data_IF_868648394501
#
_entry.id   IF_868648394501
#
_cell.length_a   1.000
_cell.length_b   1.000
_cell.length_c   1.000
_cell.angle_alpha   90.00
_cell.angle_beta   90.00
_cell.angle_gamma   90.00
#
_symmetry.space_group_name_H-M   'P 1'
#
loop_
_entity.id
_entity.type
_entity.pdbx_description
1 polymer ?
#
# COMPACT_ATOMS: atom_id res chain seq x y z
N UNK A 1 -5.38 5.91 -40.55
CA UNK A 1 -6.12 5.48 -38.56
C UNK A 1 -6.30 4.01 -38.76
N UNK A 2 -4.68 4.11 -37.80
CA UNK A 2 -4.90 2.87 -36.93
C UNK A 2 -5.54 3.31 -35.74
N UNK A 3 -6.47 2.22 -35.57
CA UNK A 3 -6.98 1.87 -34.81
C UNK A 3 -5.96 1.16 -33.86
N UNK A 4 -5.45 1.95 -32.53
CA UNK A 4 -4.95 1.30 -31.88
C UNK A 4 -5.79 0.10 -31.15
N UNK A 5 -5.38 -0.99 -31.11
CA UNK A 5 -5.78 -2.08 -30.51
C UNK A 5 -5.15 -1.81 -29.30
N UNK A 6 -6.33 -1.94 -28.28
CA UNK A 6 -6.03 -2.04 -26.97
C UNK A 6 -6.07 -3.56 -26.86
N UNK A 7 -4.74 -3.89 -26.45
CA UNK A 7 -4.47 -5.32 -25.35
C UNK A 7 -5.71 -5.06 -24.66
N UNK A 8 -5.95 -5.91 -24.32
CA UNK A 8 -7.60 -6.37 -23.49
C UNK A 8 -7.39 -7.67 -22.23
N UNK A 9 -5.74 -7.66 -22.93
CA UNK A 9 -4.90 -8.61 -21.55
C UNK A 9 -4.04 -8.37 -20.87
N UNK A 10 -3.82 -6.94 -20.32
CA UNK A 10 -3.11 -6.44 -18.99
C UNK A 10 -3.90 -7.19 -17.88
N UNK A 11 -2.91 -7.90 -17.40
CA UNK A 11 -4.14 -8.35 -15.63
C UNK A 11 -4.02 -7.02 -14.63
N UNK A 12 -5.14 -7.04 -13.98
CA UNK A 12 -4.82 -5.76 -13.59
C UNK A 12 -3.88 -5.26 -11.98
N UNK A 13 -3.01 -6.13 -12.17
CA UNK A 13 -1.84 -6.11 -11.44
C UNK A 13 -0.46 -5.34 -11.88
N UNK A 14 -0.58 -5.07 -13.55
CA UNK A 14 0.21 -4.42 -14.15
C UNK A 14 -0.26 -2.63 -13.99
N UNK A 15 -0.86 -1.97 -13.34
CA UNK A 15 -1.19 -0.55 -12.61
C UNK A 15 0.37 0.09 -12.38
N UNK A 16 0.72 1.23 -13.28
CA UNK A 16 1.61 2.06 -13.22
C UNK A 16 1.06 3.39 -12.73
N UNK A 17 1.56 4.16 -11.47
CA UNK A 17 1.08 5.08 -10.62
C UNK A 17 1.88 6.16 -11.32
N UNK A 18 1.09 7.15 -11.45
CA UNK A 18 1.46 8.26 -12.14
C UNK A 18 2.48 9.19 -11.33
N UNK A 19 3.45 9.76 -11.91
CA UNK A 19 4.70 10.44 -10.67
C UNK A 19 3.60 11.75 -10.12
N UNK A 20 3.69 12.40 -10.51
CA UNK A 20 2.58 13.57 -9.86
C UNK A 20 1.54 13.22 -9.21
N UNK A 21 0.76 11.76 -8.98
CA UNK A 21 0.00 11.51 -7.96
C UNK A 21 1.02 10.89 -7.10
N UNK A 22 1.49 9.60 -6.91
CA UNK A 22 2.75 9.65 -6.19
C UNK A 22 3.47 10.73 -5.40
N UNK A 23 3.85 11.92 -6.13
CA UNK A 23 4.42 12.75 -5.21
C UNK A 23 3.33 13.87 -4.06
N UNK A 24 2.15 13.69 -4.72
CA UNK A 24 0.75 14.06 -3.74
C UNK A 24 0.66 13.27 -2.43
N UNK A 25 0.90 11.89 -3.02
CA UNK A 25 -0.04 11.00 -1.88
C UNK A 25 1.08 10.90 -0.73
N UNK A 26 2.52 11.13 -1.19
CA UNK A 26 3.40 10.75 0.05
C UNK A 26 3.69 11.90 0.89
N UNK A 27 3.30 13.22 0.46
CA UNK A 27 3.00 14.36 1.23
C UNK A 27 2.09 14.00 2.05
N UNK A 28 1.35 13.15 2.24
CA UNK A 28 0.00 12.80 3.12
C UNK A 28 0.86 11.79 4.68
N UNK A 29 1.90 11.38 4.73
CA UNK A 29 2.76 10.39 5.45
C UNK A 29 4.18 11.65 6.20
N UNK A 30 4.11 11.65 7.43
CA UNK A 30 4.86 12.22 7.76
C UNK A 30 6.44 11.64 8.39
N UNK A 31 6.99 11.53 7.08
CA UNK A 31 8.53 11.12 7.16
C UNK A 31 9.94 11.96 7.45
N UNK A 32 9.97 11.49 8.56
CA UNK A 32 11.27 12.08 9.32
C UNK A 32 12.63 12.36 8.05
N UNK A 33 13.34 13.12 7.97
CA UNK A 33 14.52 12.91 7.19
C UNK A 33 15.48 12.12 7.16
N UNK A 34 15.87 11.14 8.26
CA UNK A 34 16.93 10.23 8.69
C UNK A 34 16.00 9.05 8.56
N UNK A 35 15.03 9.18 8.07
CA UNK A 35 13.95 7.83 7.65
C UNK A 35 14.12 7.53 6.23
N UNK A 36 14.08 5.37 6.34
CA UNK A 36 14.35 4.89 5.13
C UNK A 36 13.25 4.82 4.70
N UNK A 37 12.82 4.77 3.33
CA UNK A 37 11.83 4.53 2.65
C UNK A 37 12.15 3.25 1.86
N UNK A 38 11.06 2.05 1.88
CA UNK A 38 10.79 1.23 0.45
C UNK A 38 9.79 1.25 -0.40
N UNK A 39 10.47 0.95 -1.58
CA UNK A 39 9.39 0.77 -3.10
C UNK A 39 9.68 -1.01 -2.98
N UNK A 40 8.27 -1.27 -2.62
CA UNK A 40 8.54 -2.99 -2.57
C UNK A 40 7.94 -3.27 -4.09
N UNK A 41 7.51 -2.74 -4.91
CA UNK A 41 6.98 -2.80 -6.29
C UNK A 41 7.11 -1.93 -7.05
N UNK A 42 8.60 -1.47 -7.21
CA UNK A 42 9.19 -0.06 -7.79
C UNK A 42 8.54 0.20 -9.09
N UNK A 43 8.37 -0.75 -10.16
CA UNK A 43 7.49 -0.33 -11.78
C UNK A 43 8.16 0.13 -12.45
N UNK A 44 8.26 1.27 -12.44
CA UNK A 44 8.70 2.76 -13.32
C UNK A 44 9.17 3.12 -11.91
N UNK A 45 9.47 3.16 -11.05
CA UNK A 45 9.98 4.11 -9.82
C UNK A 45 9.32 5.18 -9.42
N UNK A 46 7.34 5.20 -9.66
CA UNK A 46 6.78 6.22 -9.28
C UNK A 46 6.99 6.94 -8.22
N UNK A 47 6.90 5.90 -7.08
CA UNK A 47 7.00 6.33 -5.59
C UNK A 47 8.36 6.66 -4.98
N UNK A 48 9.92 5.31 -5.29
CA UNK A 48 11.23 5.82 -5.41
C UNK A 48 11.61 6.99 -5.34
N UNK A 49 11.55 7.46 -6.67
CA UNK A 49 12.12 8.79 -6.85
C UNK A 49 11.27 9.88 -6.60
N UNK A 50 10.06 9.88 -5.68
CA UNK A 50 9.58 10.63 -5.06
C UNK A 50 9.51 10.73 -3.47
N UNK A 51 10.50 9.58 -3.43
CA UNK A 51 10.83 9.70 -1.82
C UNK A 51 12.12 10.67 -1.39
N UNK A 52 12.22 11.64 -0.29
CA UNK A 52 13.30 12.25 -0.38
C UNK A 52 15.03 11.77 -0.21
N UNK A 53 16.05 12.16 -0.63
CA UNK A 53 17.23 11.85 -0.58
C UNK A 53 17.52 10.93 0.74
N UNK A 54 17.56 9.49 0.84
CA UNK A 54 18.31 8.94 1.75
C UNK A 54 18.78 8.03 1.71
N UNK A 55 20.38 7.51 1.56
CA UNK A 55 21.06 6.48 0.99
C UNK A 55 20.61 4.94 1.16
N UNK A 56 19.68 5.02 2.52
CA UNK A 56 19.39 3.79 3.02
C UNK A 56 17.72 3.56 2.02
N UNK A 57 17.23 4.28 1.04
CA UNK A 57 16.25 3.75 0.75
C UNK A 57 16.40 2.83 -0.75
N UNK A 58 15.61 1.62 -0.66
CA UNK A 58 15.88 0.65 -1.43
C UNK A 58 14.12 0.79 -2.20
N UNK A 59 14.43 0.09 -2.70
CA UNK A 59 13.44 -0.61 -3.92
C UNK A 59 13.73 -2.06 -3.89
N UNK A 60 12.45 -2.77 -4.40
CA UNK A 60 12.21 -4.18 -5.20
C UNK A 60 11.50 -4.01 -6.53
N UNK A 61 11.69 -4.65 -6.93
CA UNK A 61 11.44 -5.03 -8.57
C UNK A 61 12.16 -6.30 -9.44
N UNK A 62 11.13 -7.83 -8.96
CA UNK A 62 11.04 -8.67 -10.26
C UNK A 62 12.00 -9.12 -11.30
N UNK A 63 11.64 -8.00 -12.12
CA UNK A 63 11.81 -7.85 -13.28
C UNK A 63 13.85 -7.54 -13.11
N UNK A 64 14.24 -7.05 -12.10
CA UNK A 64 15.48 -6.74 -12.26
C UNK A 64 15.97 -7.58 -11.02
N UNK A 65 15.36 -8.38 -10.73
CA UNK A 65 16.00 -10.07 -9.82
C UNK A 65 15.66 -9.47 -8.04
N UNK A 66 15.49 -7.98 -8.21
CA UNK A 66 14.79 -8.27 -6.75
C UNK A 66 13.30 -8.54 -5.57
N UNK A 67 13.40 -9.68 -5.99
CA UNK A 67 11.99 -10.56 -5.23
C UNK A 67 11.60 -10.01 -3.86
N UNK A 68 10.64 -8.98 -3.99
CA UNK A 68 10.35 -8.43 -2.69
C UNK A 68 9.96 -9.57 -1.36
N UNK A 69 9.40 -10.81 -2.00
CA UNK A 69 8.85 -12.04 -0.66
C UNK A 69 10.46 -12.68 -0.11
N UNK A 70 11.66 -12.11 -0.56
CA UNK A 70 13.13 -13.23 -0.28
C UNK A 70 14.06 -11.68 0.12
N UNK A 71 12.96 -10.15 0.40
CA UNK A 71 13.40 -9.19 0.63
C UNK A 71 13.73 -9.16 2.71
N UNK A 72 14.51 -8.89 3.34
CA UNK A 72 15.09 -8.63 4.89
C UNK A 72 15.17 -7.79 5.22
N UNK A 73 15.62 -6.84 4.62
CA UNK A 73 16.28 -5.79 5.20
C UNK A 73 15.04 -4.66 6.12
N UNK A 74 14.88 -4.11 6.87
CA UNK A 74 13.62 -3.32 7.54
C UNK A 74 13.77 -1.97 7.14
N UNK A 75 12.93 -1.10 6.87
CA UNK A 75 12.63 0.10 6.59
C UNK A 75 12.36 0.81 7.89
N UNK A 76 11.96 2.05 7.64
CA UNK A 76 11.53 2.76 8.15
C UNK A 76 9.37 3.18 7.98
N UNK A 77 9.62 3.22 6.60
CA UNK A 77 8.12 2.96 6.06
C UNK A 77 8.69 2.25 4.56
N UNK A 78 7.27 1.41 4.51
CA UNK A 78 7.14 0.64 3.38
C UNK A 78 5.68 1.26 2.07
N UNK A 79 6.37 2.08 1.24
CA UNK A 79 5.44 2.98 0.18
C UNK A 79 5.57 2.22 -0.96
N UNK A 80 4.06 1.98 -1.75
CA UNK A 80 4.18 1.52 -3.31
C UNK A 80 2.42 1.67 -3.50
N UNK A 81 2.52 1.06 -4.90
CA UNK A 81 1.40 0.22 -5.57
C UNK A 81 0.97 -1.10 -5.74
N UNK A 82 0.92 -1.95 -4.86
CA UNK A 82 0.99 -3.28 -4.70
C UNK A 82 0.27 -4.18 -5.56
N UNK A 83 0.87 -5.21 -6.48
CA UNK A 83 -0.29 -6.42 -6.98
C UNK A 83 -1.23 -6.57 -6.26
N UNK A 84 -2.70 -6.50 -6.71
CA UNK A 84 -3.60 -6.83 -6.22
C UNK A 84 -3.89 -8.51 -5.90
N UNK A 85 -3.46 -9.32 -6.65
CA UNK A 85 -4.16 -10.85 -6.49
C UNK A 85 -3.18 -11.08 -5.27
N UNK A 86 -2.18 -10.93 -5.17
CA UNK A 86 -1.68 -11.22 -3.87
C UNK A 86 -1.27 -10.22 -2.88
N UNK A 87 -2.41 -9.42 -2.40
CA UNK A 87 -2.00 -8.44 -1.45
C UNK A 87 -2.22 -9.10 -0.07
N UNK A 88 -3.06 -9.53 0.44
CA UNK A 88 -2.46 -10.73 1.73
C UNK A 88 -1.50 -11.02 2.02
N UNK A 89 -1.05 -12.01 1.46
CA UNK A 89 0.56 -11.99 1.57
C UNK A 89 1.46 -10.74 1.45
N UNK A 90 1.70 -9.74 0.31
CA UNK A 90 2.17 -8.68 0.34
C UNK A 90 1.95 -7.72 2.04
N UNK A 91 0.78 -8.03 2.24
CA UNK A 91 0.77 -7.13 3.98
C UNK A 91 1.58 -7.84 4.80
N UNK A 92 1.31 -9.04 4.87
CA UNK A 92 1.73 -9.78 5.98
C UNK A 92 3.75 -9.41 6.11
N UNK A 93 4.14 -9.64 5.04
CA UNK A 93 5.44 -9.15 4.64
C UNK A 93 5.90 -8.06 5.26
N UNK A 94 5.07 -7.46 4.31
CA UNK A 94 5.21 -5.87 4.70
C UNK A 94 5.45 -5.43 6.05
N UNK A 95 4.08 -5.95 7.01
CA UNK A 95 4.31 -5.86 8.46
C UNK A 95 5.79 -6.21 9.05
N UNK A 96 6.77 -7.36 8.63
CA UNK A 96 7.70 -7.68 9.22
C UNK A 96 8.77 -6.72 8.36
N UNK A 97 8.70 -6.26 7.44
CA UNK A 97 9.71 -5.05 7.07
C UNK A 97 9.39 -3.79 7.41
N UNK A 98 8.41 -3.18 7.95
CA UNK A 98 8.04 -1.69 8.27
C UNK A 98 8.66 -1.93 9.71
N UNK A 99 9.33 -0.73 9.82
CA UNK A 99 9.29 -0.24 11.74
C UNK A 99 8.33 0.91 12.14
N UNK A 100 7.74 1.38 11.13
CA UNK A 100 7.27 3.19 11.55
C UNK A 100 5.72 2.60 10.76
N UNK A 101 5.67 2.63 9.41
CA UNK A 101 4.46 2.42 9.03
C UNK A 101 4.67 1.43 7.77
N UNK A 102 3.34 1.82 6.96
CA UNK A 102 3.47 1.55 5.19
C UNK A 102 2.58 2.05 4.91
N UNK A 103 2.42 2.27 3.41
CA UNK A 103 0.94 3.16 2.59
C UNK A 103 1.12 2.51 1.60
N UNK A 104 -0.19 2.04 1.17
CA UNK A 104 -0.61 1.73 -0.22
C UNK A 104 -1.30 2.46 -1.00
N UNK A 105 -0.75 2.26 -2.51
CA UNK A 105 -2.53 1.82 -3.02
C UNK A 105 -3.15 1.36 -3.19
N UNK A 106 -4.53 0.72 -3.19
CA UNK A 106 -5.26 -0.61 -2.75
C UNK A 106 -6.68 -0.07 -3.17
N UNK A 107 -7.68 -1.49 -3.75
CA UNK A 107 -9.16 -1.30 -3.94
C UNK A 107 -9.37 -1.10 -2.94
N UNK A 108 -10.56 -0.40 -2.87
CA UNK A 108 -11.40 0.32 -1.53
C UNK A 108 -11.98 -1.26 -1.14
N UNK A 109 -12.87 -1.86 -1.99
CA UNK A 109 -13.33 -3.33 -1.47
C UNK A 109 -12.06 -4.36 -0.89
N UNK A 110 -10.77 -4.01 -0.35
CA UNK A 110 -9.61 -4.96 -0.36
C UNK A 110 -9.72 -5.24 1.13
N UNK A 111 -10.27 -3.44 1.91
CA UNK A 111 -10.56 -3.30 3.49
C UNK A 111 -11.80 -3.81 3.70
N UNK A 112 -11.37 -5.35 4.08
CA UNK A 112 -11.94 -6.13 4.72
C UNK A 112 -11.60 -6.23 6.44
N UNK A 113 -12.64 -6.09 7.26
CA UNK A 113 -12.41 -6.63 8.80
C UNK A 113 -11.43 -7.63 8.91
N UNK A 114 -11.31 -8.87 8.61
CA UNK A 114 -10.65 -9.93 8.68
C UNK A 114 -9.14 -9.35 8.10
N UNK A 115 -8.78 -8.80 7.15
CA UNK A 115 -7.34 -8.46 6.52
C UNK A 115 -7.16 -7.25 7.58
N UNK A 116 -8.13 -6.05 8.03
CA UNK A 116 -7.43 -5.29 9.05
C UNK A 116 -7.01 -5.95 10.66
N UNK A 117 -7.78 -6.81 10.75
CA UNK A 117 -7.35 -7.74 11.73
C UNK A 117 -6.14 -8.87 11.72
N UNK A 118 -5.69 -9.02 10.61
CA UNK A 118 -4.45 -9.74 10.35
C UNK A 118 -3.29 -8.35 10.65
N UNK A 119 -3.36 -7.05 10.14
CA UNK A 119 -2.58 -6.27 9.99
C UNK A 119 -2.40 -5.58 11.63
N UNK A 120 -3.42 -5.75 11.94
CA UNK A 120 -3.52 -5.31 13.59
C UNK A 120 -3.10 -6.27 14.77
N UNK A 121 -2.94 -7.47 14.15
CA UNK A 121 -1.88 -8.40 15.02
C UNK A 121 -0.60 -8.21 14.85
N UNK A 122 -0.39 -7.24 13.85
CA UNK A 122 1.19 -7.17 13.95
C UNK A 122 1.14 -5.67 14.63
N UNK A 123 0.46 -5.21 14.83
CA UNK A 123 0.37 -4.20 15.82
C UNK A 123 0.61 -2.62 14.65
N UNK A 124 0.07 -2.72 13.53
CA UNK A 124 -0.21 -1.83 12.37
C UNK A 124 -1.96 -1.20 12.65
N UNK A 125 -1.91 -0.37 12.40
CA UNK A 125 -3.38 0.87 12.16
C UNK A 125 -3.75 1.48 11.46
N UNK A 126 -5.02 1.85 10.70
CA UNK A 126 -5.20 2.51 9.72
C UNK A 126 -4.98 3.92 10.73
N UNK A 127 -4.26 4.74 9.69
CA UNK A 127 -3.89 6.23 10.60
C UNK A 127 -4.54 7.18 9.11
N UNK A 128 -4.62 7.20 8.26
CA UNK A 128 -5.47 7.58 7.31
C UNK A 128 -5.86 6.61 6.08
N UNK A 129 -7.05 7.21 5.58
CA UNK A 129 -7.19 6.99 4.22
C UNK A 129 -7.10 8.00 3.04
N UNK A 130 -6.68 7.97 1.79
CA UNK A 130 -6.83 9.36 1.32
C UNK A 130 -7.35 8.81 -0.44
N UNK A 131 -8.64 9.18 -0.22
CA UNK A 131 -9.41 9.18 -1.77
C UNK A 131 -9.19 10.13 -2.50
N UNK A 132 -8.78 9.48 -3.61
CA UNK A 132 -8.27 10.51 -5.06
C UNK A 132 -8.94 10.03 -5.89
N UNK A 133 -8.78 10.84 -7.44
CA UNK A 133 -9.53 10.22 -8.46
C UNK A 133 -8.55 9.01 -9.12
N UNK A 134 -9.13 8.26 -9.59
CA UNK A 134 -8.53 7.23 -10.22
C UNK A 134 -7.97 7.45 -11.59
N UNK A 135 -6.22 7.65 -12.07
CA UNK A 135 -5.89 8.10 -12.85
C UNK A 135 -7.06 7.00 -14.57
N UNK A 136 -7.23 7.90 -15.34
CA UNK A 136 -8.73 7.83 -16.63
C UNK A 136 -7.87 6.62 -17.10
N UNK A 137 -6.23 6.43 -17.16
CA UNK A 137 -5.40 5.09 -18.04
C UNK A 137 -5.64 4.08 -17.23
N UNK A 138 -5.64 3.74 -16.08
CA UNK A 138 -5.96 2.63 -15.26
C UNK A 138 -7.62 1.93 -15.58
N UNK A 139 -8.14 2.38 -16.06
CA UNK A 139 -9.21 1.78 -16.86
C UNK A 139 -9.95 0.91 -15.49
N UNK A 140 -10.01 1.54 -14.43
CA UNK A 140 -10.56 0.62 -13.23
C UNK A 140 -12.24 0.74 -13.15
N UNK A 141 -13.32 0.11 -12.97
CA UNK A 141 -14.36 -0.28 -12.57
C UNK A 141 -14.63 0.24 -11.36
N UNK A 142 -13.54 0.51 -10.72
CA UNK A 142 -13.98 0.52 -9.10
C UNK A 142 -13.02 2.00 -8.00
N UNK A 143 -12.72 2.37 -7.13
CA UNK A 143 -12.33 3.17 -6.55
C UNK A 143 -11.12 2.60 -5.88
N UNK A 144 -9.90 3.25 -5.99
CA UNK A 144 -8.48 3.21 -5.54
C UNK A 144 -8.38 4.16 -4.35
N UNK A 145 -7.81 3.60 -3.53
CA UNK A 145 -7.57 4.39 -1.91
C UNK A 145 -6.05 4.38 -1.85
N UNK A 146 -5.01 5.67 -0.85
CA UNK A 146 -4.27 5.51 -0.33
C UNK A 146 -4.04 5.14 1.11
N UNK A 147 -4.24 4.42 1.73
CA UNK A 147 -4.38 3.93 2.77
C UNK A 147 -2.81 3.83 3.84
N UNK A 148 -2.50 4.43 4.58
CA UNK A 148 -1.57 4.45 5.52
C UNK A 148 -1.61 4.00 6.91
N UNK A 149 -0.79 3.12 7.32
CA UNK A 149 -0.89 2.47 8.15
C UNK A 149 0.70 2.80 9.31
N UNK A 150 -0.29 2.87 10.61
CA UNK A 150 1.01 2.77 11.50
C UNK A 150 1.06 2.22 12.63
N UNK A 151 1.94 2.32 13.72
CA UNK A 151 1.80 1.76 14.86
C UNK A 151 1.07 2.73 15.78
N UNK A 152 0.50 3.40 15.51
CA UNK A 152 -0.32 4.45 15.70
C UNK A 152 -1.74 4.27 15.86
N UNK A 153 -2.57 3.44 17.40
CA UNK A 153 -4.28 3.19 17.18
C UNK A 153 -4.68 4.46 16.73
N UNK A 154 -5.16 4.93 15.75
CA UNK A 154 -6.33 5.76 15.39
C UNK A 154 -7.65 5.58 16.40
N UNK A 155 -7.96 6.12 17.11
CA UNK A 155 -9.43 5.52 17.82
C UNK A 155 -10.68 6.01 16.62
N UNK A 156 -10.37 6.69 15.68
CA UNK A 156 -11.57 6.86 14.67
C UNK A 156 -11.81 5.90 13.44
N UNK A 157 -11.04 4.94 13.70
CA UNK A 157 -10.87 3.60 12.89
C UNK A 157 -11.71 2.61 14.02
N UNK A 158 -12.38 2.26 14.05
CA UNK A 158 -13.14 0.97 14.35
C UNK A 158 -13.22 -0.33 13.59
N UNK A 159 -12.78 -1.35 13.87
CA UNK A 159 -12.86 -2.69 13.41
C UNK A 159 -13.55 -3.76 14.52
N UNK A 160 -14.98 -3.48 13.77
CA UNK A 160 -15.87 -4.81 14.69
C UNK A 160 -15.56 -6.13 14.19
N UNK A 161 -15.09 -7.02 14.79
CA UNK A 161 -15.24 -8.36 14.94
C UNK A 161 -16.70 -8.62 15.15
N UNK A 162 -16.98 -10.36 14.87
CA UNK A 162 -17.95 -10.74 15.06
C UNK A 162 -18.64 -10.94 16.61
N UNK A 163 -17.25 -11.71 16.99
CA UNK A 163 -17.08 -11.59 18.47
C UNK A 163 -17.58 -10.23 19.46
N UNK A 164 -17.32 -8.96 18.89
CA UNK A 164 -17.53 -8.27 19.63
C UNK A 164 -19.30 -7.69 20.06
N UNK A 165 -19.99 -8.13 17.83
CA UNK A 165 -21.27 -8.03 18.24
C UNK A 165 -22.04 -8.94 19.38
N UNK A 166 -21.30 -10.06 19.63
CA UNK A 166 -22.12 -11.13 20.68
C UNK A 166 -22.09 -10.70 21.75
N UNK A 167 -21.27 -10.36 22.11
CA UNK A 167 -21.07 -9.74 23.95
C UNK A 167 -22.02 -8.61 23.95
N UNK A 168 -22.40 -7.75 23.00
CA UNK A 168 -23.62 -6.95 23.15
C UNK A 168 -24.93 -7.16 23.08
N UNK A 169 -25.23 -8.38 23.02
CA UNK A 169 -26.23 -9.28 23.05
C UNK A 169 -26.52 -9.80 24.75
N UNK A 170 -26.07 -9.74 25.23
CA UNK A 170 -26.02 -10.63 26.76
C UNK A 170 -25.73 -9.82 28.19
N UNK A 171 -26.42 -8.51 27.53
CA UNK A 171 -26.69 -7.47 28.54
C UNK A 171 -28.23 -6.68 28.99
#
# INVERSE_FOLDING_TARGET
KLKEVRLRNQSNDEIYTPSSLSKELIKHINIDFDESCLDPFYGIGSFYHNFHLNEKNDYCEINLGKDFFKYKIKHDWVISNPPFSQLTKILEHTCKLSKKGFAYIMPAYSLTCSRLKNINLFGFYIDKIIFFENPREWGLGFQMLFVIFTRFKNENFVNLSSSDHIQSRLI
#
